data_IF_377877805335
#
_entry.id   IF_377877805335
#
_cell.length_a   1.000
_cell.length_b   1.000
_cell.length_c   1.000
_cell.angle_alpha   90.00
_cell.angle_beta   90.00
_cell.angle_gamma   90.00
#
_symmetry.space_group_name_H-M   'P 1'
#
loop_
_entity.id
_entity.type
_entity.pdbx_description
1 polymer ?
#
# COMPACT_ATOMS: atom_id res chain seq x y z
N UNK A 1 -5.60 18.61 -4.39
CA UNK A 1 -4.34 18.10 -5.06
C UNK A 1 -4.11 19.00 -6.01
N UNK A 2 -2.88 19.29 -6.38
CA UNK A 2 -2.66 19.74 -7.76
C UNK A 2 -1.59 19.08 -8.54
N UNK A 3 -2.08 19.20 -9.71
CA UNK A 3 -1.62 17.45 -10.81
C UNK A 3 0.06 18.12 -10.91
N UNK A 4 0.07 19.72 -10.86
CA UNK A 4 2.02 19.80 -10.87
C UNK A 4 2.68 19.09 -9.54
N UNK A 5 2.18 19.47 -8.72
CA UNK A 5 2.92 18.74 -7.53
C UNK A 5 3.32 17.48 -7.77
N UNK A 6 2.45 16.95 -8.01
CA UNK A 6 2.71 15.30 -8.51
C UNK A 6 3.60 15.17 -9.17
N UNK A 7 3.55 15.86 -10.05
CA UNK A 7 4.35 15.46 -11.49
C UNK A 7 5.82 15.77 -11.33
N UNK A 8 5.78 17.19 -10.51
CA UNK A 8 7.31 17.50 -10.36
C UNK A 8 8.46 16.83 -9.20
N UNK A 9 7.46 16.22 -8.55
CA UNK A 9 7.97 14.73 -7.33
C UNK A 9 8.43 13.81 -8.13
N UNK A 10 7.37 13.21 -9.12
CA UNK A 10 7.91 12.08 -9.99
C UNK A 10 9.59 12.22 -11.39
N UNK A 11 9.33 13.52 -11.21
CA UNK A 11 10.14 14.48 -12.51
C UNK A 11 11.62 14.14 -11.20
N UNK A 12 11.82 14.79 -10.30
CA UNK A 12 13.12 15.23 -9.38
C UNK A 12 13.34 13.51 -8.94
N UNK A 13 12.53 12.34 -8.61
CA UNK A 13 12.70 11.45 -8.02
C UNK A 13 13.60 10.67 -9.31
N UNK A 14 13.58 10.96 -10.76
CA UNK A 14 14.05 10.57 -12.13
C UNK A 14 15.00 10.37 -11.66
N UNK A 15 15.48 11.92 -12.02
CA UNK A 15 16.58 12.70 -12.16
C UNK A 15 17.77 12.01 -11.11
N UNK A 16 17.66 11.80 -9.86
CA UNK A 16 18.15 11.32 -9.11
C UNK A 16 18.36 9.84 -9.33
N UNK A 17 17.60 9.46 -9.16
CA UNK A 17 17.83 7.63 -9.52
C UNK A 17 18.66 7.60 -10.95
N UNK A 18 18.36 8.50 -12.15
CA UNK A 18 19.76 8.32 -13.42
C UNK A 18 20.94 9.06 -13.09
N UNK A 19 21.32 10.04 -12.44
CA UNK A 19 22.22 10.59 -11.75
C UNK A 19 23.42 9.35 -10.54
N UNK A 20 22.47 8.37 -9.81
CA UNK A 20 23.24 7.65 -9.46
C UNK A 20 23.48 6.45 -9.84
N UNK A 21 22.82 6.40 -11.17
CA UNK A 21 22.83 4.65 -11.84
C UNK A 21 23.84 5.29 -12.84
N UNK A 22 24.09 6.71 -12.91
CA UNK A 22 25.22 7.47 -13.97
C UNK A 22 26.36 7.01 -13.30
N UNK A 23 26.10 7.45 -11.65
CA UNK A 23 27.54 7.36 -11.23
C UNK A 23 28.00 5.59 -10.74
N UNK A 24 27.58 5.22 -11.26
CA UNK A 24 27.54 3.49 -10.82
C UNK A 24 26.75 2.67 -9.79
N UNK A 25 26.05 3.70 -9.08
CA UNK A 25 25.73 2.87 -7.85
C UNK A 25 23.96 2.62 -7.95
N UNK A 26 24.03 1.87 -6.92
CA UNK A 26 22.38 0.43 -7.06
C UNK A 26 21.35 1.31 -6.57
N UNK A 27 20.82 1.47 -7.43
CA UNK A 27 19.39 2.00 -6.87
C UNK A 27 18.05 1.23 -5.96
N UNK A 28 17.85 1.17 -4.91
CA UNK A 28 17.18 0.75 -4.15
C UNK A 28 15.74 1.45 -4.81
N UNK A 29 14.82 0.44 -4.43
CA UNK A 29 13.34 -0.01 -4.78
C UNK A 29 12.66 1.11 -3.38
N UNK A 30 12.37 2.44 -3.74
CA UNK A 30 11.49 3.37 -2.57
C UNK A 30 9.87 2.80 -2.71
N UNK A 31 9.74 2.57 -1.20
CA UNK A 31 8.02 2.49 -0.97
C UNK A 31 7.97 3.90 -0.56
N UNK A 32 6.86 4.35 -0.83
CA UNK A 32 6.13 5.19 0.14
C UNK A 32 5.38 4.71 0.87
N UNK A 33 5.30 4.12 2.17
CA UNK A 33 3.97 3.81 3.23
C UNK A 33 3.36 5.31 3.20
N UNK A 34 1.68 5.09 2.85
CA UNK A 34 1.08 5.79 2.54
C UNK A 34 -0.43 5.33 3.29
N UNK A 35 -0.76 6.65 3.89
CA UNK A 35 -2.02 6.27 4.25
C UNK A 35 -2.67 6.29 3.75
N UNK A 36 -4.10 5.10 3.92
CA UNK A 36 -5.36 5.44 2.60
C UNK A 36 -6.37 6.47 3.32
N UNK A 37 -6.38 6.97 4.71
CA UNK A 37 -7.44 7.51 5.06
C UNK A 37 -6.84 9.00 5.12
N UNK A 38 -5.52 9.58 4.60
CA UNK A 38 -5.30 10.60 4.10
C UNK A 38 -5.01 11.52 2.37
N UNK A 39 -4.97 9.55 1.69
CA UNK A 39 -5.04 10.24 0.30
C UNK A 39 -6.26 10.25 0.00
N UNK A 40 -7.46 9.65 0.36
CA UNK A 40 -8.71 9.81 0.09
C UNK A 40 -10.03 10.30 1.28
N UNK A 41 -9.56 11.29 0.52
CA UNK A 41 -10.01 12.78 2.01
C UNK A 41 -11.74 12.89 1.14
N UNK A 42 -11.72 12.34 -0.23
CA UNK A 42 -13.52 12.02 -0.75
C UNK A 42 -14.29 11.35 -0.04
N UNK A 43 -13.30 10.56 0.60
CA UNK A 43 -14.81 9.40 1.24
C UNK A 43 -14.62 9.45 2.52
N UNK A 44 -15.49 8.98 3.17
CA UNK A 44 -15.63 8.80 4.67
C UNK A 44 -14.85 7.32 5.14
N UNK A 45 -14.50 7.39 5.98
CA UNK A 45 -13.67 6.26 6.93
C UNK A 45 -14.58 4.97 6.76
N UNK A 46 -15.91 5.25 6.75
CA UNK A 46 -16.75 3.85 6.71
C UNK A 46 -16.67 3.34 5.08
N UNK A 47 -17.09 4.23 4.18
CA UNK A 47 -17.15 3.86 2.44
C UNK A 47 -15.98 3.21 2.29
N UNK A 48 -14.49 3.72 2.72
CA UNK A 48 -13.46 2.85 2.66
C UNK A 48 -13.37 1.75 2.93
N UNK A 49 -13.99 1.54 4.33
CA UNK A 49 -14.10 -0.06 4.61
C UNK A 49 -15.41 -0.62 4.10
N UNK A 50 -16.29 0.00 3.74
CA UNK A 50 -17.16 -1.05 2.76
C UNK A 50 -16.63 -1.39 1.12
N UNK A 51 -16.04 -0.51 0.83
CA UNK A 51 -14.93 -0.84 -0.66
C UNK A 51 -14.00 -1.77 0.12
N UNK A 52 -13.44 -1.88 0.64
CA UNK A 52 -12.32 -2.71 1.13
C UNK A 52 -13.47 -4.12 1.69
N UNK A 53 -14.03 -4.29 2.13
CA UNK A 53 -15.54 -5.52 2.01
C UNK A 53 -15.88 -5.78 0.72
N UNK A 54 -16.10 -5.17 -0.37
CA UNK A 54 -16.67 -5.19 -1.58
C UNK A 54 -15.44 -6.05 -1.99
N UNK A 55 -14.13 -5.40 -2.61
CA UNK A 55 -13.27 -5.43 -3.10
C UNK A 55 -12.70 -6.69 -2.86
N UNK A 56 -12.20 -7.38 -1.63
CA UNK A 56 -11.90 -8.48 -1.01
C UNK A 56 -13.06 -9.53 -1.56
N UNK A 57 -14.25 -9.54 -1.43
CA UNK A 57 -15.68 -10.84 -1.60
C UNK A 57 -14.94 -10.47 -3.26
N UNK A 58 -14.74 -9.86 -4.08
CA UNK A 58 -14.50 -10.13 -5.19
C UNK A 58 -13.40 -10.76 -5.67
N UNK A 59 -12.52 -10.47 -4.74
CA UNK A 59 -10.61 -10.86 -5.25
C UNK A 59 -10.77 -11.91 -4.86
N UNK A 60 -11.63 -12.98 -3.72
CA UNK A 60 -11.85 -14.21 -3.02
C UNK A 60 -12.52 -14.97 -4.34
N UNK A 61 -13.44 -14.76 -4.68
CA UNK A 61 -13.84 -15.41 -5.92
C UNK A 61 -13.53 -15.88 -6.73
N UNK A 62 -12.46 -14.57 -7.65
CA UNK A 62 -11.93 -14.68 -8.74
C UNK A 62 -10.19 -15.71 -8.34
N UNK A 63 -9.80 -15.43 -7.19
CA UNK A 63 -8.74 -16.49 -6.67
C UNK A 63 -8.93 -17.97 -6.63
N UNK A 64 -10.47 -18.01 -6.51
CA UNK A 64 -11.12 -19.43 -6.13
C UNK A 64 -11.13 -20.37 -7.53
N UNK A 65 -11.17 -19.38 -8.53
CA UNK A 65 -11.61 -20.16 -10.16
C UNK A 65 -10.37 -20.66 -10.84
N UNK A 66 -9.38 -19.99 -10.56
CA UNK A 66 -7.66 -20.89 -10.37
C UNK A 66 -7.89 -21.81 -9.06
N UNK A 67 -7.95 -23.29 -9.51
CA UNK A 67 -7.75 -23.82 -8.42
C UNK A 67 -6.27 -24.11 -7.60
N UNK A 68 -6.22 -23.83 -6.65
CA UNK A 68 -4.66 -23.50 -5.77
C UNK A 68 -5.33 -23.65 -4.78
N UNK A 69 -5.52 -24.82 -4.38
CA UNK A 69 -6.41 -25.46 -2.76
C UNK A 69 -5.76 -24.58 -1.32
N UNK A 70 -6.74 -24.50 -1.05
CA UNK A 70 -6.36 -23.54 0.43
C UNK A 70 -5.24 -24.27 1.62
N UNK A 71 -4.29 -23.30 1.61
CA UNK A 71 -3.46 -22.98 3.03
C UNK A 71 -4.13 -22.08 3.17
N UNK A 72 -4.74 -22.11 4.50
CA UNK A 72 -5.77 -20.91 5.02
C UNK A 72 -4.48 -19.63 5.26
N UNK A 73 -4.69 -18.45 5.01
CA UNK A 73 -3.74 -17.41 5.63
C UNK A 73 -4.10 -17.43 7.36
N UNK A 74 -2.80 -17.26 7.96
CA UNK A 74 -2.54 -17.21 9.47
C UNK A 74 -2.68 -15.93 9.79
N UNK A 75 -3.31 -15.19 9.50
CA UNK A 75 -3.86 -14.23 9.69
C UNK A 75 -4.66 -14.28 11.26
N UNK A 76 -3.49 -13.98 12.48
CA UNK A 76 -3.77 -15.12 13.83
C UNK A 76 -4.84 -13.42 14.11
N UNK A 77 -5.55 -14.06 14.87
CA UNK A 77 -6.64 -13.63 15.69
C UNK A 77 -5.65 -12.94 16.76
N UNK A 78 -5.75 -11.68 16.60
CA UNK A 78 -4.77 -10.98 18.08
C UNK A 78 -6.11 -10.37 18.47
N UNK A 79 -6.69 -11.19 19.68
CA UNK A 79 -7.71 -11.25 20.80
C UNK A 79 -6.15 -10.62 21.72
N UNK A 80 -6.68 -9.75 22.79
CA UNK A 80 -5.77 -9.51 24.07
C UNK A 80 -4.53 -8.87 23.62
N UNK A 81 -4.69 -7.48 23.85
CA UNK A 81 -3.57 -6.69 25.51
C UNK A 81 -2.06 -7.23 25.55
N UNK A 82 -1.07 -6.08 24.80
CA UNK A 82 -0.20 -5.37 25.38
C UNK A 82 0.46 -4.57 24.25
N UNK A 83 0.14 -2.97 25.20
CA UNK A 83 1.42 -2.60 24.21
C UNK A 83 2.56 -2.24 24.91
N UNK A 84 3.82 -2.79 24.06
CA UNK A 84 5.10 -2.15 25.12
C UNK A 84 5.68 -0.59 24.76
N UNK A 85 5.15 -0.56 26.23
CA UNK A 85 5.50 0.97 26.73
C UNK A 85 7.55 0.85 26.39
N UNK A 86 7.78 2.07 25.76
CA UNK A 86 9.42 2.21 25.11
C UNK A 86 10.32 3.36 26.64
N UNK A 87 10.53 2.69 27.46
CA UNK A 87 11.82 3.37 27.82
C UNK A 87 13.44 2.58 27.46
#
# INVERSE_FOLDING_TARGET
MSADAELSSILNRRQQINEALDNGQAVKPTFKVVNIYTEFHEFSRKEIKDYQVTFSKSTVERLTTCGAKHDAPLWGKNEEGDYPTMS
#
